data_IF_585818939511
#
_entry.id   IF_585818939511
#
_cell.length_a   1.000
_cell.length_b   1.000
_cell.length_c   1.000
_cell.angle_alpha   90.00
_cell.angle_beta   90.00
_cell.angle_gamma   90.00
#
_symmetry.space_group_name_H-M   'P 1'
#
loop_
_entity.id
_entity.type
_entity.pdbx_description
1 polymer ?
#
# COMPACT_ATOMS: atom_id res chain seq x y z
N UNK A 1 15.21 3.75 -0.29
CA UNK A 1 14.53 2.72 0.30
C UNK A 1 14.36 1.34 0.21
N UNK A 2 14.63 0.52 -1.36
CA UNK A 2 15.34 -0.69 -1.27
C UNK A 2 16.26 -1.20 -0.28
N UNK A 3 17.44 -0.76 -0.32
CA UNK A 3 18.16 -1.54 0.76
C UNK A 3 17.42 -1.83 2.13
N UNK A 4 16.22 -1.02 2.77
CA UNK A 4 15.75 -1.54 3.77
C UNK A 4 15.08 -2.30 3.69
N UNK A 5 13.69 -2.14 2.79
CA UNK A 5 12.96 -3.12 2.54
C UNK A 5 13.71 -4.56 2.37
N UNK A 6 14.56 -4.95 1.77
CA UNK A 6 15.35 -6.05 0.87
C UNK A 6 15.81 -6.55 2.58
N UNK A 7 16.45 -5.73 3.15
CA UNK A 7 17.24 -6.17 4.57
C UNK A 7 16.04 -6.84 5.64
N UNK A 8 15.16 -6.89 5.45
CA UNK A 8 13.35 -7.10 6.18
C UNK A 8 13.21 -7.96 5.71
N UNK A 9 12.97 -8.66 4.33
CA UNK A 9 12.30 -10.37 3.68
C UNK A 9 13.58 -10.56 3.90
N UNK A 10 14.99 -10.18 3.38
CA UNK A 10 16.28 -11.30 3.42
C UNK A 10 16.24 -12.04 5.27
N UNK A 11 15.71 -11.54 5.79
CA UNK A 11 16.53 -11.78 7.70
C UNK A 11 14.81 -12.42 7.94
N UNK A 12 13.72 -11.95 7.70
CA UNK A 12 12.87 -12.98 7.92
C UNK A 12 12.17 -11.28 8.69
N UNK A 13 12.17 -10.31 8.82
CA UNK A 13 12.10 -9.47 10.25
C UNK A 13 10.31 -9.45 10.49
N UNK A 14 10.13 -9.34 9.84
CA UNK A 14 8.26 -9.63 9.52
C UNK A 14 7.80 -11.01 9.39
N UNK A 15 8.48 -11.77 9.26
CA UNK A 15 8.31 -13.41 9.69
C UNK A 15 8.80 -14.23 8.52
N UNK A 16 9.18 -15.25 8.94
CA UNK A 16 9.42 -16.11 7.23
C UNK A 16 8.65 -17.11 6.44
N UNK A 17 8.68 -16.81 5.48
CA UNK A 17 7.61 -18.05 4.40
C UNK A 17 8.36 -19.15 4.14
N UNK A 18 7.49 -19.91 3.31
CA UNK A 18 7.71 -21.16 2.91
C UNK A 18 8.26 -21.21 1.55
N UNK A 19 8.27 -19.93 0.91
CA UNK A 19 8.76 -19.82 -0.23
C UNK A 19 10.10 -20.18 -0.84
N UNK A 20 10.67 -20.57 -1.98
CA UNK A 20 12.00 -20.93 -2.78
C UNK A 20 12.43 -19.75 -3.06
N UNK A 21 11.70 -18.81 -3.78
CA UNK A 21 11.43 -17.98 -4.31
C UNK A 21 12.75 -16.70 -4.16
N UNK A 22 11.50 -16.21 -2.46
CA UNK A 22 12.16 -15.25 -1.79
C UNK A 22 11.98 -15.78 -0.18
N UNK A 23 12.80 -14.96 0.33
CA UNK A 23 12.78 -15.12 2.40
C UNK A 23 11.26 -14.03 2.68
N UNK A 24 10.95 -14.28 4.07
CA UNK A 24 10.09 -13.23 4.88
C UNK A 24 9.05 -12.74 4.20
N UNK A 25 8.50 -12.42 4.82
CA UNK A 25 6.89 -11.89 4.11
C UNK A 25 6.63 -10.69 4.13
N UNK A 26 5.33 -10.08 3.68
CA UNK A 26 4.80 -8.84 4.01
C UNK A 26 4.38 -8.09 5.44
N UNK A 27 4.48 -8.82 6.56
CA UNK A 27 4.15 -8.90 7.99
C UNK A 27 2.50 -9.60 8.09
N UNK A 28 2.08 -9.87 9.27
CA UNK A 28 0.92 -9.89 9.72
C UNK A 28 -0.54 -9.23 9.19
N UNK A 29 0.22 -8.15 8.49
CA UNK A 29 -1.09 -7.09 8.65
C UNK A 29 -1.19 -7.21 6.71
N UNK A 30 -0.64 -8.29 5.61
CA UNK A 30 -0.69 -8.71 4.86
C UNK A 30 -1.43 -10.19 4.76
N UNK A 31 -2.05 -11.00 6.23
CA UNK A 31 -2.14 -12.00 6.31
C UNK A 31 -3.52 -12.18 5.34
N UNK A 32 -4.48 -12.94 4.92
CA UNK A 32 -5.41 -12.97 4.58
C UNK A 32 -6.52 -13.17 5.77
N UNK A 33 -6.56 -14.05 6.86
CA UNK A 33 -7.35 -13.84 8.19
C UNK A 33 -7.33 -12.60 8.61
N UNK A 34 -6.10 -11.50 8.39
CA UNK A 34 -6.25 -10.51 9.51
C UNK A 34 -7.41 -9.78 8.71
N UNK A 35 -7.40 -9.81 6.77
CA UNK A 35 -8.41 -9.25 6.54
C UNK A 35 -9.69 -9.61 5.68
N UNK A 36 -9.86 -10.64 5.73
CA UNK A 36 -11.16 -11.21 4.84
C UNK A 36 -11.85 -10.75 5.29
N UNK A 37 -12.79 -10.58 6.62
CA UNK A 37 -13.89 -9.74 7.35
C UNK A 37 -13.76 -8.70 7.06
N UNK A 38 -13.23 -7.72 6.59
CA UNK A 38 -12.96 -6.41 6.80
C UNK A 38 -12.33 -5.70 5.52
N UNK A 39 -11.32 -5.48 5.60
CA UNK A 39 -10.53 -5.23 4.68
C UNK A 39 -10.88 -5.13 2.98
N UNK A 40 -10.99 -6.78 2.85
CA UNK A 40 -11.14 -7.16 1.33
C UNK A 40 -12.37 -6.68 0.66
N UNK A 41 -13.62 -7.49 1.67
CA UNK A 41 -14.88 -7.00 1.62
C UNK A 41 -15.33 -5.28 0.99
N UNK A 42 -14.28 -4.44 1.88
CA UNK A 42 -14.12 -2.79 1.64
C UNK A 42 -14.03 -2.56 0.55
N UNK A 43 -12.65 -2.76 0.02
CA UNK A 43 -12.18 -2.67 -0.96
C UNK A 43 -12.73 -3.38 -2.45
N UNK A 44 -13.06 -4.72 -2.51
CA UNK A 44 -13.84 -5.32 -3.31
C UNK A 44 -15.45 -3.87 -4.04
N UNK A 45 -15.73 -4.10 -2.89
CA UNK A 45 -17.27 -3.11 -2.80
C UNK A 45 -16.43 -1.62 -3.19
N UNK A 46 -15.49 -0.83 -2.87
CA UNK A 46 -15.08 0.46 -3.04
C UNK A 46 -14.78 0.16 -4.52
N UNK A 47 -13.97 -0.27 -5.14
CA UNK A 47 -13.77 -0.37 -6.58
C UNK A 47 -15.52 -0.61 -7.31
N UNK A 48 -15.87 -1.43 -6.84
CA UNK A 48 -17.01 -1.82 -7.72
C UNK A 48 -18.14 -0.30 -7.76
N UNK A 49 -17.99 0.42 -6.83
CA UNK A 49 -19.54 1.14 -6.32
C UNK A 49 -18.85 2.66 -7.45
N UNK A 50 -17.24 2.73 -7.04
CA UNK A 50 -16.84 3.76 -7.75
C UNK A 50 -16.41 3.83 -9.42
N UNK A 51 -16.46 2.38 -9.86
CA UNK A 51 -16.21 2.36 -11.38
C UNK A 51 -14.65 2.16 -11.27
N UNK A 52 -14.07 1.87 -10.44
CA UNK A 52 -12.74 1.87 -10.82
C UNK A 52 -12.21 0.76 -11.51
N UNK A 53 -11.23 1.13 -12.86
CA UNK A 53 -10.80 0.48 -13.67
C UNK A 53 -9.32 -0.37 -13.48
N UNK A 54 -8.13 1.27 -13.03
CA UNK A 54 -6.91 1.04 -12.56
C UNK A 54 -6.37 1.39 -11.30
N UNK A 55 -6.21 0.33 -10.97
CA UNK A 55 -5.65 0.19 -9.39
C UNK A 55 -4.17 0.26 -9.51
N UNK A 56 -3.38 0.90 -8.90
CA UNK A 56 -2.14 1.79 -8.16
C UNK A 56 -1.89 1.41 -7.10
N UNK A 57 -1.19 -0.23 -6.81
CA UNK A 57 -0.38 -0.42 -4.93
C UNK A 57 0.64 -0.38 -5.15
N UNK A 58 1.20 0.57 -4.17
CA UNK A 58 2.41 1.02 -3.97
C UNK A 58 2.22 0.55 -2.44
N UNK A 59 3.52 -0.39 -2.70
CA UNK A 59 4.20 -1.26 -1.46
C UNK A 59 3.09 -2.72 -1.75
N UNK A 60 3.27 -3.46 -2.67
CA UNK A 60 2.37 -4.55 -3.20
C UNK A 60 2.50 -5.39 -2.38
N UNK A 61 3.53 -6.38 -1.45
CA UNK A 61 4.69 -6.97 -1.29
C UNK A 61 4.28 -8.36 -1.65
N UNK A 62 3.92 -8.84 -0.94
CA UNK A 62 3.66 -10.60 -1.10
C UNK A 62 1.89 -11.17 -1.90
N UNK A 63 1.24 -9.59 -2.19
CA UNK A 63 -0.19 -9.83 -2.72
C UNK A 63 -0.74 -10.99 -2.14
N UNK A 64 -0.97 -11.67 -1.44
CA UNK A 64 -1.30 -12.72 -0.63
C UNK A 64 -3.12 -12.49 -0.60
N UNK A 65 -3.54 -11.30 -0.38
CA UNK A 65 -5.10 -10.77 -0.19
C UNK A 65 -5.55 -10.33 -1.90
N UNK A 66 -4.48 -9.74 -2.78
CA UNK A 66 -4.85 -9.21 -4.45
C UNK A 66 -5.70 -10.35 -5.04
N UNK A 67 -5.40 -11.62 -4.92
CA UNK A 67 -6.41 -12.56 -5.64
C UNK A 67 -7.89 -12.78 -4.83
N UNK A 68 -7.89 -12.51 -4.15
CA UNK A 68 -9.21 -12.56 -2.84
C UNK A 68 -9.95 -11.13 -3.42
N UNK A 69 -9.51 -10.22 -3.87
CA UNK A 69 -9.53 -8.78 -4.03
C UNK A 69 -10.09 -8.54 -5.55
N UNK A 70 -9.56 -8.92 -6.58
CA UNK A 70 -9.29 -8.40 -7.51
C UNK A 70 -9.49 -9.54 -8.89
N UNK A 71 -9.57 -10.48 -8.30
CA UNK A 71 -9.89 -12.04 -9.43
C UNK A 71 -11.06 -11.68 -10.64
N UNK A 72 -12.48 -11.53 -9.53
CA UNK A 72 -13.66 -11.27 -10.30
C UNK A 72 -13.81 -10.11 -10.80
N UNK A 73 -12.96 -8.39 -10.48
CA UNK A 73 -13.51 -7.55 -11.04
C UNK A 73 -12.74 -7.07 -12.20
N UNK A 74 -13.48 -6.22 -13.11
CA UNK A 74 -12.86 -5.76 -14.29
C UNK A 74 -12.10 -4.38 -14.00
N UNK A 75 -10.84 -5.09 -13.74
CA UNK A 75 -10.10 -3.91 -13.83
C UNK A 75 -8.58 -4.06 -14.21
N UNK A 76 -7.77 -3.21 -14.14
CA UNK A 76 -6.16 -3.45 -14.23
C UNK A 76 -5.10 -3.21 -12.97
N UNK A 77 -4.25 -4.12 -12.42
CA UNK A 77 -3.67 -4.02 -11.29
C UNK A 77 -2.36 -3.66 -11.56
N UNK A 78 -1.86 -2.39 -11.12
CA UNK A 78 -0.54 -2.55 -11.53
C UNK A 78 0.47 -2.41 -10.10
N UNK A 79 1.09 -3.71 -9.35
CA UNK A 79 1.63 -3.48 -8.03
C UNK A 79 3.10 -2.88 -8.68
N UNK A 80 3.83 -2.13 -7.36
CA UNK A 80 4.92 -1.43 -7.39
C UNK A 80 5.96 -1.90 -5.95
N UNK A 81 7.00 -3.22 -6.00
CA UNK A 81 7.94 -3.02 -4.91
C UNK A 81 8.83 -2.75 -4.83
N UNK A 82 9.43 -2.23 -3.68
CA UNK A 82 11.12 -2.26 -4.00
C UNK A 82 12.23 -3.80 -4.02
N UNK A 83 11.44 -4.41 -3.21
CA UNK A 83 12.04 -6.04 -3.01
C UNK A 83 11.68 -7.12 -4.32
N UNK A 84 13.06 -6.74 -5.07
CA UNK A 84 13.02 -7.85 -6.58
C UNK A 84 12.54 -8.79 -6.26
N UNK A 85 12.70 -9.77 -5.77
CA UNK A 85 12.59 -11.09 -5.27
C UNK A 85 10.52 -11.57 -5.41
N UNK A 86 10.07 -10.37 -4.52
CA UNK A 86 8.79 -10.63 -4.13
C UNK A 86 7.94 -10.35 -5.48
N UNK A 87 8.61 -9.42 -6.08
CA UNK A 87 8.16 -8.59 -7.59
C UNK A 87 8.25 -9.74 -8.88
N UNK A 88 9.26 -10.44 -8.91
CA UNK A 88 9.58 -11.56 -9.55
C UNK A 88 8.40 -12.87 -9.48
N UNK A 89 8.59 -13.27 -7.79
CA UNK A 89 7.21 -14.15 -7.50
C UNK A 89 5.63 -13.77 -8.27
N UNK A 90 5.47 -12.53 -7.85
CA UNK A 90 4.31 -12.75 -7.97
C UNK A 90 4.00 -12.18 -9.67
N UNK A 91 5.20 -12.10 -10.58
CA UNK A 91 5.11 -11.79 -12.35
C UNK A 91 4.88 -12.93 -12.27
N UNK A 92 5.56 -14.20 -11.71
CA UNK A 92 5.88 -15.63 -12.48
C UNK A 92 3.96 -16.14 -12.43
N UNK A 93 3.48 -16.02 -11.52
CA UNK A 93 2.03 -16.62 -10.90
C UNK A 93 1.18 -16.21 -11.65
N UNK A 94 1.12 -14.57 -11.53
CA UNK A 94 -0.04 -13.45 -11.74
C UNK A 94 0.53 -12.45 -12.89
N UNK A 95 -0.46 -13.19 -14.21
CA UNK A 95 0.22 -12.51 -15.38
C UNK A 95 -0.84 -11.25 -15.65
N UNK A 96 -0.25 -10.45 -17.43
CA UNK A 96 -0.82 -9.66 -18.09
C UNK A 96 -1.81 -10.33 -18.75
N UNK A 97 -3.45 -9.47 -19.03
CA UNK A 97 -3.17 -8.25 -18.84
C UNK A 97 -3.66 -7.75 -17.50
N UNK A 98 -4.43 -8.39 -17.04
CA UNK A 98 -4.68 -7.99 -15.81
C UNK A 98 -4.04 -7.41 -14.80
N UNK A 99 -2.87 -8.53 -14.49
CA UNK A 99 -1.76 -8.00 -13.56
C UNK A 99 -0.61 -7.68 -13.63
N UNK A 100 0.04 -6.79 -13.42
CA UNK A 100 1.22 -6.12 -13.54
C UNK A 100 2.04 -5.61 -12.96
N UNK A 101 3.52 -6.27 -12.10
CA UNK A 101 4.08 -6.19 -11.00
C UNK A 101 5.43 -5.26 -11.65
N UNK A 102 5.87 -4.46 -10.90
CA UNK A 102 7.52 -3.60 -11.45
C UNK A 102 7.84 -3.40 -9.60
N UNK A 103 9.22 -3.78 -10.58
CA UNK A 103 10.50 -3.40 -8.93
C UNK A 103 10.68 -2.10 -9.58
N UNK A 104 10.04 -1.38 -8.48
CA UNK A 104 10.74 0.08 -8.56
C UNK A 104 10.81 0.73 -7.09
N UNK A 105 11.92 1.47 -6.58
CA UNK A 105 11.41 2.48 -5.84
C UNK A 105 10.90 3.65 -6.09
N UNK A 106 9.42 3.66 -5.71
CA UNK A 106 8.54 4.43 -6.56
C UNK A 106 8.82 5.88 -5.58
N UNK A 107 9.48 6.05 -4.19
CA UNK A 107 9.74 7.26 -3.43
C UNK A 107 10.79 7.90 -4.33
N UNK A 108 11.62 7.33 -4.46
CA UNK A 108 12.76 7.84 -5.68
C UNK A 108 12.32 8.28 -6.83
N UNK A 109 11.27 7.47 -7.47
CA UNK A 109 11.01 7.38 -8.68
C UNK A 109 9.26 7.67 -9.18
N UNK A 110 9.14 8.26 -8.54
CA UNK A 110 7.69 8.82 -8.43
C UNK A 110 6.80 9.21 -9.27
N UNK A 111 8.04 10.00 -10.82
CA UNK A 111 7.64 10.34 -11.38
C UNK A 111 6.87 9.41 -12.27
N UNK A 112 8.01 8.26 -12.54
CA UNK A 112 7.63 7.10 -13.07
C UNK A 112 6.29 6.20 -13.24
N UNK A 113 5.73 6.53 -11.84
CA UNK A 113 4.57 6.12 -11.45
C UNK A 113 3.36 6.09 -12.57
N UNK A 114 2.60 5.54 -13.33
CA UNK A 114 1.72 5.34 -13.72
C UNK A 114 0.41 6.11 -13.19
N UNK A 115 -0.41 7.16 -13.52
CA UNK A 115 -1.69 7.97 -13.45
C UNK A 115 -3.36 6.27 -13.38
N UNK A 116 -3.92 6.50 -12.71
CA UNK A 116 -4.94 5.77 -12.06
C UNK A 116 -6.39 6.12 -11.85
N UNK A 117 -7.13 5.35 -11.79
CA UNK A 117 -8.05 5.70 -10.75
C UNK A 117 -8.05 5.72 -9.18
N UNK A 118 -7.46 4.31 -8.64
CA UNK A 118 -7.21 4.21 -7.33
C UNK A 118 -5.76 3.80 -6.90
N UNK A 119 -5.25 4.79 -6.36
CA UNK A 119 -3.63 4.69 -5.54
C UNK A 119 -4.02 3.69 -4.40
N UNK A 120 -2.94 2.83 -4.05
CA UNK A 120 -3.32 2.61 -2.61
C UNK A 120 -1.66 2.44 -2.12
N UNK A 121 -1.80 2.74 -0.28
CA UNK A 121 -0.70 2.80 0.41
C UNK A 121 -1.12 1.94 1.76
N UNK A 122 -1.19 0.42 1.62
CA UNK A 122 -1.53 0.16 2.69
C UNK A 122 -0.15 -0.70 3.53
N UNK A 123 0.13 -0.23 4.91
CA UNK A 123 1.17 -0.57 5.78
C UNK A 123 2.40 0.14 5.03
N UNK A 124 2.83 0.82 3.94
CA UNK A 124 3.70 1.68 3.69
C UNK A 124 4.10 3.15 4.64
N UNK A 125 3.58 4.00 4.52
CA UNK A 125 3.69 5.32 5.09
C UNK A 125 3.80 5.18 6.26
N UNK A 126 3.22 4.57 7.21
CA UNK A 126 3.85 3.90 8.76
C UNK A 126 5.61 3.41 8.81
N UNK A 127 6.13 3.33 7.88
CA UNK A 127 7.29 3.32 7.86
C UNK A 127 8.03 4.20 7.03
N UNK A 128 7.93 4.92 6.70
CA UNK A 128 8.32 6.54 6.26
C UNK A 128 8.64 7.78 7.15
N UNK A 129 10.01 8.52 6.99
CA UNK A 129 9.69 9.65 8.24
C UNK A 129 8.79 10.21 7.29
N UNK A 130 8.69 11.66 8.37
CA UNK A 130 7.81 12.70 8.29
C UNK A 130 7.54 13.57 6.67
N UNK A 131 9.15 13.60 6.66
CA UNK A 131 9.33 14.49 5.53
C UNK A 131 9.14 13.48 4.67
N UNK A 132 9.27 12.56 4.09
CA UNK A 132 9.28 11.38 2.95
C UNK A 132 7.49 11.33 2.93
N UNK A 133 6.86 11.59 3.98
CA UNK A 133 5.65 11.20 3.70
C UNK A 133 5.27 12.65 2.69
N UNK A 134 5.22 13.58 3.66
CA UNK A 134 4.74 14.84 3.05
C UNK A 134 5.75 15.18 1.38
N UNK A 135 6.86 14.99 1.35
CA UNK A 135 7.48 14.84 -0.26
C UNK A 135 6.94 14.49 -0.76
N UNK A 136 6.35 12.93 -0.61
CA UNK A 136 5.58 12.17 -1.67
C UNK A 136 4.03 12.36 -1.70
N UNK A 137 3.48 12.62 -1.01
CA UNK A 137 1.87 12.69 -0.61
C UNK A 137 1.67 14.14 -1.39
N UNK A 138 2.48 15.31 -1.19
CA UNK A 138 2.07 16.41 -1.48
C UNK A 138 2.41 16.41 -3.56
N UNK A 139 3.60 15.75 -4.04
CA UNK A 139 3.67 15.38 -4.90
C UNK A 139 2.30 14.13 -5.99
N UNK A 140 2.29 13.15 -5.43
CA UNK A 140 0.72 12.64 -6.02
C UNK A 140 -0.25 13.66 -6.40
N UNK A 141 -0.81 13.94 -4.84
CA UNK A 141 -1.90 15.02 -4.43
C UNK A 141 -1.81 16.21 -5.62
N UNK A 142 -0.90 16.98 -5.79
CA UNK A 142 -0.59 17.71 -6.94
C UNK A 142 -0.55 18.01 -8.63
N UNK A 143 0.08 17.15 -8.50
CA UNK A 143 -0.02 16.18 -9.72
C UNK A 143 -1.25 15.39 -10.39
N UNK A 144 -1.98 15.19 -9.37
CA UNK A 144 -3.63 14.73 -9.73
C UNK A 144 -3.40 13.67 -10.44
N UNK A 145 -2.41 12.68 -9.65
CA UNK A 145 -1.87 11.36 -10.25
C UNK A 145 -3.13 10.49 -10.59
N UNK A 146 -3.91 10.05 -9.40
CA UNK A 146 -5.21 9.65 -9.13
C UNK A 146 -6.35 10.16 -8.66
N UNK A 147 -7.35 9.88 -9.19
CA UNK A 147 -9.06 10.36 -8.64
C UNK A 147 -8.88 9.39 -7.06
N UNK A 148 -8.81 8.57 -6.67
CA UNK A 148 -8.47 8.30 -4.84
C UNK A 148 -7.03 7.60 -4.66
N UNK A 149 -6.79 7.93 -3.41
CA UNK A 149 -5.86 7.69 -2.58
C UNK A 149 -6.22 6.88 -1.32
N UNK A 150 -6.33 5.65 -1.36
CA UNK A 150 -6.38 4.98 -0.03
C UNK A 150 -5.16 4.51 0.83
N UNK A 151 -5.59 5.24 1.98
CA UNK A 151 -4.20 5.03 3.09
C UNK A 151 -4.81 3.85 3.85
N UNK A 152 -4.12 2.73 4.25
CA UNK A 152 -3.91 2.01 5.59
C UNK A 152 -3.70 1.83 6.43
N UNK A 153 -2.97 2.50 7.59
CA UNK A 153 -2.01 2.24 8.42
C UNK A 153 -2.34 1.97 10.00
N UNK A 154 -1.48 1.26 10.51
CA UNK A 154 -1.52 0.85 12.19
C UNK A 154 -2.05 2.58 12.69
N UNK A 155 -2.78 2.43 13.14
CA UNK A 155 -3.21 3.71 14.33
C UNK A 155 -3.75 3.04 15.89
N UNK A 156 -2.95 3.99 16.71
CA UNK A 156 -3.05 3.52 17.50
C UNK A 156 -2.57 4.84 18.92
N UNK A 157 -2.19 5.01 19.55
CA UNK A 157 -1.44 6.25 19.72
C UNK A 157 -0.62 7.11 18.85
N UNK A 158 -1.77 8.10 18.39
CA UNK A 158 -0.76 8.73 17.22
C UNK A 158 -1.28 10.52 18.14
N UNK A 159 -0.13 10.99 17.61
CA UNK A 159 0.11 12.63 18.09
C UNK A 159 0.79 13.55 16.66
N UNK A 160 0.62 15.29 16.17
CA UNK A 160 0.53 15.23 15.11
C UNK A 160 2.46 15.59 14.90
N UNK A 161 2.69 14.79 13.76
CA UNK A 161 4.06 15.01 13.24
C UNK A 161 5.07 13.85 14.09
N UNK A 162 4.22 12.90 14.67
CA UNK A 162 5.42 11.90 15.10
C UNK A 162 6.84 11.35 14.79
N UNK A 163 7.83 11.55 15.91
CA UNK A 163 9.23 11.02 15.40
C UNK A 163 8.80 10.06 14.77
N UNK A 164 9.66 9.13 13.79
CA UNK A 164 9.96 7.85 13.06
C UNK A 164 11.06 7.41 12.70
N UNK A 165 11.52 7.79 13.60
CA UNK A 165 13.31 6.92 13.05
C UNK A 165 13.73 6.03 13.51
N UNK A 166 12.69 5.09 14.01
CA UNK A 166 12.18 3.62 13.73
C UNK A 166 11.72 3.02 12.57
N UNK A 167 11.16 3.49 12.13
CA UNK A 167 10.10 3.49 10.52
C UNK A 167 8.86 2.95 11.00
N UNK A 168 8.73 2.62 12.27
CA UNK A 168 6.70 2.27 12.67
C UNK A 168 6.45 2.82 13.54
N UNK A 169 5.35 3.88 12.47
CA UNK A 169 5.03 4.92 13.72
C UNK A 169 3.13 4.93 13.51
N UNK A 170 2.89 4.70 14.29
CA UNK A 170 0.78 4.57 13.85
C UNK A 170 0.92 5.90 13.20
N UNK A 171 -0.17 6.25 11.97
CA UNK A 171 -0.82 7.06 11.62
C UNK A 171 -1.99 7.23 11.62
N UNK A 172 -2.76 8.61 11.55
CA UNK A 172 -4.58 8.72 11.70
C UNK A 172 -4.85 9.89 10.78
N UNK A 173 -5.54 9.50 10.29
CA UNK A 173 -6.65 10.98 9.85
C UNK A 173 -6.86 12.32 10.80
N UNK A 174 -7.25 12.52 11.60
CA UNK A 174 -7.10 13.40 12.88
C UNK A 174 -5.82 14.06 13.15
N UNK A 175 -4.49 13.82 12.47
CA UNK A 175 -3.52 14.48 13.13
C UNK A 175 -2.42 14.47 12.29
N UNK A 176 -1.48 15.25 11.85
CA UNK A 176 -0.29 15.18 11.08
C UNK A 176 0.42 14.28 10.74
N UNK A 177 1.03 13.95 9.36
CA UNK A 177 0.61 14.55 8.14
C UNK A 177 -0.58 13.91 7.47
N UNK A 178 -1.10 13.26 7.63
CA UNK A 178 -2.55 12.57 6.83
C UNK A 178 -3.69 13.73 7.18
N UNK A 179 -3.48 14.55 8.11
CA UNK A 179 -4.79 15.58 8.13
C UNK A 179 -4.23 16.91 7.45
N UNK A 180 -3.17 16.98 6.71
CA UNK A 180 -3.12 17.87 5.96
C UNK A 180 -3.58 18.17 4.46
N UNK A 181 -4.37 16.36 4.03
CA UNK A 181 -4.26 15.87 2.80
C UNK A 181 -5.78 16.00 2.98
N UNK A 182 -6.80 16.54 4.20
CA UNK A 182 -8.52 15.48 4.51
C UNK A 182 -8.65 14.78 4.15
N UNK A 183 -8.16 13.46 4.25
CA UNK A 183 -8.90 12.18 4.38
C UNK A 183 -9.96 11.72 5.00
N UNK A 184 -10.69 11.39 3.94
CA UNK A 184 -12.24 10.42 5.22
C UNK A 184 -11.34 9.52 5.61
N UNK A 185 -11.88 9.20 6.64
CA UNK A 185 -11.79 8.44 7.78
C UNK A 185 -12.63 7.50 7.09
N UNK A 186 -12.80 5.83 6.87
CA UNK A 186 -13.71 5.03 6.60
C UNK A 186 -13.75 3.97 7.34
N UNK A 187 -13.16 3.73 7.91
CA UNK A 187 -13.43 2.75 9.43
C UNK A 187 -11.85 2.32 9.86
N UNK A 188 -12.02 1.79 11.27
CA UNK A 188 -11.00 1.33 11.68
C UNK A 188 -11.32 -0.74 11.93
N UNK A 189 -10.00 -1.27 11.71
CA UNK A 189 -10.58 -2.67 12.39
C UNK A 189 -9.07 -3.15 12.77
N UNK A 190 -9.02 -4.35 13.91
CA UNK A 190 -7.85 -4.49 14.36
C UNK A 190 -7.37 -3.36 15.14
N UNK A 191 -6.05 -3.43 13.83
CA UNK A 191 -5.19 -1.96 14.83
C UNK A 191 -4.80 -0.87 14.08
N UNK A 192 -6.01 -0.99 12.99
CA UNK A 192 -5.33 -0.43 11.57
C UNK A 192 -7.19 0.87 11.27
N UNK A 193 -6.60 1.79 10.26
CA UNK A 193 -7.35 3.30 9.75
C UNK A 193 -7.27 3.03 8.23
N UNK A 194 -8.25 3.06 8.36
CA UNK A 194 -8.64 3.03 6.55
C UNK A 194 -9.16 4.48 6.02
N UNK A 195 -8.91 5.02 5.08
CA UNK A 195 -8.80 6.22 4.64
C UNK A 195 -8.70 6.62 3.37
N UNK A 196 -9.48 7.46 3.00
CA UNK A 196 -9.30 7.72 1.58
C UNK A 196 -9.15 9.47 1.05
N UNK A 197 -8.28 9.67 0.23
CA UNK A 197 -8.17 11.63 0.08
C UNK A 197 -9.04 11.35 -1.70
N UNK A 198 -9.60 12.23 -1.73
CA UNK A 198 -10.26 12.26 -3.02
C UNK A 198 -9.83 13.73 -3.82
N UNK A 199 -9.02 13.22 -4.51
CA UNK A 199 -8.41 14.16 -5.52
C UNK A 199 -9.67 15.00 -7.05
N UNK A 200 -9.82 16.71 -6.64
CA UNK A 200 -11.10 17.14 -7.57
C UNK A 200 -9.99 17.31 -8.25
#
# INVERSE_FOLDING_TARGET
MDQIFTNIYENSIWGDNQHKEYKGTSGGGSDVDYNINTYIPFLKKFISDNNIKTVVDLGSGDFRCGPLIYDNLDIQYFGYDTYEKVVAYNSSIHSPPKYNFTHMDFYTKKEEIISGDLCILKDVLQHWKMEEIYTFLDYIVTNKKFKYILICNCCGQVQDNPSNEGRSTPLSVSYLPLKKYNPVKMFNYNTKEVSIITIV
#
